data_IF_585036561954
#
_entry.id   IF_585036561954
#
_cell.length_a   1.000
_cell.length_b   1.000
_cell.length_c   1.000
_cell.angle_alpha   90.00
_cell.angle_beta   90.00
_cell.angle_gamma   90.00
#
_symmetry.space_group_name_H-M   'P 1'
#
loop_
_entity.id
_entity.type
_entity.pdbx_description
1 polymer ?
#
# COMPACT_ATOMS: atom_id res chain seq x y z
N UNK A 1 4.06 -46.69 -22.41
CA UNK A 1 3.66 -46.21 -20.69
C UNK A 1 4.86 -45.39 -20.10
N UNK A 2 5.47 -45.09 -20.75
CA UNK A 2 6.01 -43.65 -20.04
C UNK A 2 5.97 -42.67 -20.40
N UNK A 3 5.31 -42.02 -21.39
CA UNK A 3 4.61 -40.61 -21.38
C UNK A 3 4.34 -39.87 -20.05
N UNK A 4 3.04 -40.85 -19.36
CA UNK A 4 2.50 -40.06 -18.14
C UNK A 4 3.28 -39.89 -16.82
N UNK A 5 4.77 -40.63 -16.70
CA UNK A 5 5.71 -40.23 -15.88
C UNK A 5 6.46 -38.84 -16.32
N UNK A 6 6.83 -38.61 -16.95
CA UNK A 6 7.49 -37.60 -17.53
C UNK A 6 6.50 -36.22 -17.76
N UNK A 7 4.90 -36.53 -17.86
CA UNK A 7 4.22 -35.13 -17.87
C UNK A 7 4.08 -35.00 -16.30
N UNK A 8 3.90 -35.87 -15.41
CA UNK A 8 3.39 -36.03 -14.18
C UNK A 8 4.84 -34.94 -13.46
N UNK A 9 5.82 -35.35 -13.46
CA UNK A 9 7.33 -34.34 -13.19
C UNK A 9 7.10 -33.03 -13.99
N UNK A 10 6.54 -33.23 -15.26
CA UNK A 10 6.44 -31.46 -15.37
C UNK A 10 5.48 -30.82 -14.90
N UNK A 11 4.43 -31.55 -14.63
CA UNK A 11 3.32 -30.53 -14.10
C UNK A 11 3.70 -30.12 -12.23
N UNK A 12 4.67 -31.07 -11.74
CA UNK A 12 5.27 -31.08 -10.23
C UNK A 12 5.95 -29.82 -10.62
N UNK A 13 7.11 -29.95 -11.15
CA UNK A 13 8.03 -28.65 -11.38
C UNK A 13 7.44 -27.43 -11.99
N UNK A 14 6.41 -27.53 -12.65
CA UNK A 14 5.55 -26.09 -12.99
C UNK A 14 5.32 -25.54 -11.75
N UNK A 15 4.23 -26.49 -11.02
CA UNK A 15 3.77 -25.99 -9.71
C UNK A 15 4.62 -25.79 -8.40
N UNK A 16 5.99 -26.34 -8.49
CA UNK A 16 6.76 -25.88 -7.38
C UNK A 16 7.73 -24.45 -8.34
N UNK A 17 7.74 -24.21 -9.16
CA UNK A 17 7.81 -22.73 -9.99
C UNK A 17 7.37 -21.41 -9.89
N UNK A 18 5.98 -22.07 -9.68
CA UNK A 18 4.55 -20.94 -9.59
C UNK A 18 5.22 -20.50 -8.24
N UNK A 19 4.91 -21.93 -7.43
CA UNK A 19 5.26 -21.16 -5.87
C UNK A 19 6.59 -20.10 -5.37
N UNK A 20 7.60 -20.16 -6.05
CA UNK A 20 8.87 -19.53 -5.90
C UNK A 20 8.58 -18.04 -6.58
N UNK A 21 7.35 -18.14 -7.30
CA UNK A 21 7.21 -16.58 -8.51
C UNK A 21 6.66 -15.57 -7.89
N UNK A 22 5.63 -15.80 -6.39
CA UNK A 22 5.11 -14.98 -5.60
C UNK A 22 6.03 -14.17 -4.96
N UNK A 23 6.13 -12.62 -5.72
CA UNK A 23 7.21 -11.69 -4.70
C UNK A 23 6.54 -11.29 -3.42
N UNK A 24 6.87 -12.29 -2.17
CA UNK A 24 6.56 -11.91 -0.91
C UNK A 24 6.73 -10.46 -0.84
N UNK A 25 6.18 -9.61 -1.16
CA UNK A 25 5.75 -7.81 -0.97
C UNK A 25 6.37 -7.97 0.96
N UNK A 26 7.92 -8.17 0.87
CA UNK A 26 7.97 -8.08 2.51
C UNK A 26 8.32 -6.45 2.15
N UNK A 27 7.29 -6.16 3.18
CA UNK A 27 7.16 -4.40 3.57
C UNK A 27 8.25 -4.80 4.73
N UNK A 28 10.09 -4.19 4.22
CA UNK A 28 10.77 -4.06 5.25
C UNK A 28 10.56 -2.78 5.72
N UNK A 29 10.47 -2.28 6.72
CA UNK A 29 9.76 -0.97 7.10
C UNK A 29 10.84 -0.87 7.43
N UNK A 30 12.22 -0.49 7.07
CA UNK A 30 13.89 0.35 7.51
C UNK A 30 13.18 1.63 8.48
N UNK A 31 12.87 2.17 9.75
CA UNK A 31 12.30 2.80 10.24
C UNK A 31 14.16 4.18 10.74
N UNK A 32 14.66 4.35 9.75
CA UNK A 32 15.34 5.16 9.40
C UNK A 32 15.97 6.41 8.32
N UNK A 33 14.18 6.98 7.60
CA UNK A 33 14.58 7.72 7.08
C UNK A 33 14.01 8.77 8.14
N UNK A 34 14.78 10.05 8.20
CA UNK A 34 14.28 11.22 8.99
C UNK A 34 12.93 12.03 8.46
N UNK A 35 11.76 11.37 9.32
CA UNK A 35 10.21 11.94 8.69
C UNK A 35 11.08 13.78 8.50
N UNK A 36 11.15 14.07 7.31
CA UNK A 36 11.07 15.49 7.11
C UNK A 36 9.28 15.61 6.64
N UNK A 37 9.36 16.28 8.14
CA UNK A 37 7.50 17.00 7.79
C UNK A 37 7.36 18.28 7.27
N UNK A 38 6.68 18.32 6.49
CA UNK A 38 6.50 19.61 5.80
C UNK A 38 5.66 20.22 6.85
N UNK A 39 5.94 21.32 7.10
CA UNK A 39 5.41 22.83 7.91
C UNK A 39 4.43 23.25 7.00
N UNK A 40 2.93 23.23 6.87
CA UNK A 40 2.23 24.06 5.69
C UNK A 40 1.54 24.73 7.26
N UNK A 41 1.05 26.20 6.28
CA UNK A 41 0.17 26.85 7.05
C UNK A 41 -1.73 26.65 7.01
N UNK A 42 -1.54 26.48 7.87
CA UNK A 42 -3.50 26.42 7.69
C UNK A 42 -4.09 27.21 6.84
N UNK A 43 -4.82 26.78 6.43
CA UNK A 43 -5.95 27.87 4.95
C UNK A 43 -4.71 28.09 3.75
N UNK A 44 -3.70 27.20 3.45
CA UNK A 44 -2.76 27.36 2.40
C UNK A 44 -3.47 26.87 1.04
N UNK A 45 -3.17 26.91 -0.32
CA UNK A 45 -2.87 26.05 -0.83
C UNK A 45 -3.16 24.80 -0.87
N UNK A 46 -2.06 24.50 -0.50
CA UNK A 46 -1.15 23.14 -0.33
C UNK A 46 -1.90 22.69 1.22
N UNK A 47 -2.68 23.46 2.58
CA UNK A 47 -3.54 22.53 3.16
C UNK A 47 -4.98 21.72 2.45
N UNK A 48 -5.56 22.50 1.89
CA UNK A 48 -6.38 22.52 0.80
C UNK A 48 -6.11 21.35 0.01
N UNK A 49 -4.95 21.11 -0.95
CA UNK A 49 -4.86 19.93 -1.46
C UNK A 49 -4.60 19.03 -1.04
N UNK A 50 -4.18 19.20 0.23
CA UNK A 50 -3.54 17.74 0.83
C UNK A 50 -4.92 17.43 1.70
N UNK A 51 -5.74 18.19 1.97
CA UNK A 51 -7.10 17.35 2.52
C UNK A 51 -8.36 17.04 1.59
N UNK A 52 -8.08 17.64 0.03
CA UNK A 52 -8.83 17.35 -0.99
C UNK A 52 -8.68 15.93 -1.49
N UNK A 53 -7.28 15.45 -1.65
CA UNK A 53 -6.24 14.18 -1.86
C UNK A 53 -6.64 13.05 -0.86
N UNK A 54 -6.60 13.30 0.15
CA UNK A 54 -7.17 12.94 1.39
C UNK A 54 -8.49 12.26 1.44
N UNK A 55 -9.41 12.65 0.88
CA UNK A 55 -10.88 12.62 0.90
C UNK A 55 -10.85 12.04 -0.26
N UNK A 56 -10.20 12.02 -1.59
CA UNK A 56 -10.20 11.34 -2.92
C UNK A 56 -9.77 10.27 -2.35
N UNK A 57 -9.12 9.65 -1.82
CA UNK A 57 -8.12 8.63 -1.71
C UNK A 57 -9.57 7.69 -0.53
N UNK A 58 -10.19 8.52 0.86
CA UNK A 58 -10.92 7.40 1.23
C UNK A 58 -12.55 6.85 0.20
N UNK A 59 -12.56 8.48 -0.50
CA UNK A 59 -13.67 7.75 -1.84
C UNK A 59 -13.55 6.65 -2.16
N UNK A 60 -12.52 6.59 -3.44
CA UNK A 60 -11.99 5.78 -4.24
C UNK A 60 -11.98 4.68 -3.33
N UNK A 61 -11.39 4.43 -2.20
CA UNK A 61 -11.60 3.13 -1.63
C UNK A 61 -12.74 2.74 -1.17
N UNK A 62 -14.01 3.83 -1.16
CA UNK A 62 -15.22 3.05 -0.73
C UNK A 62 -16.10 3.02 -2.05
N UNK A 63 -15.91 3.17 -3.21
CA UNK A 63 -15.92 2.68 -4.34
C UNK A 63 -15.66 1.22 -4.98
N UNK A 64 -13.97 1.14 -4.83
CA UNK A 64 -13.85 0.08 -4.97
C UNK A 64 -14.01 -1.03 -4.18
N UNK A 65 -13.83 -1.63 -3.10
CA UNK A 65 -14.00 -2.28 -1.80
C UNK A 65 -15.34 -1.75 -0.68
N UNK A 66 -16.19 -2.38 -0.83
CA UNK A 66 -17.40 -2.35 -0.42
C UNK A 66 -17.34 -3.05 1.42
N UNK A 67 -16.17 -3.42 1.31
CA UNK A 67 -15.60 -4.77 2.59
C UNK A 67 -15.56 -3.64 3.75
N UNK A 68 -16.03 -3.61 4.45
CA UNK A 68 -16.48 -2.88 6.16
C UNK A 68 -15.06 -3.65 6.55
N UNK A 69 -14.20 -2.66 7.04
CA UNK A 69 -13.23 -2.80 8.20
C UNK A 69 -11.54 -2.85 7.74
N UNK A 70 -11.55 -2.48 6.90
CA UNK A 70 -9.96 -2.42 6.08
C UNK A 70 -9.37 -1.46 7.19
N UNK A 71 -8.42 -1.57 8.55
CA UNK A 71 -7.75 -1.08 9.29
C UNK A 71 -6.00 -0.43 7.93
N UNK A 72 -6.02 -0.89 6.76
CA UNK A 72 -4.68 -0.90 6.46
C UNK A 72 -5.07 0.28 5.63
N UNK A 73 -6.04 1.09 5.12
CA UNK A 73 -6.22 2.46 4.51
C UNK A 73 -6.43 3.62 5.77
N UNK A 74 -6.76 3.76 6.83
CA UNK A 74 -6.90 4.62 7.74
C UNK A 74 -5.14 4.89 8.30
N UNK A 75 -4.65 3.53 8.83
CA UNK A 75 -3.46 3.59 8.95
C UNK A 75 -2.71 3.97 7.81
N UNK A 76 -2.47 3.54 6.67
CA UNK A 76 -1.87 4.61 5.06
C UNK A 76 -2.07 6.21 5.10
N UNK A 77 -3.41 6.83 5.46
CA UNK A 77 -3.95 8.12 5.50
C UNK A 77 -3.27 8.70 6.92
N UNK A 78 -3.10 7.95 7.90
CA UNK A 78 -2.81 8.57 9.02
C UNK A 78 -1.08 8.83 9.03
N UNK A 79 -0.43 7.80 8.14
CA UNK A 79 0.73 8.04 7.22
C UNK A 79 1.19 9.38 7.31
N UNK A 80 0.11 9.50 6.01
CA UNK A 80 0.37 10.70 5.00
C UNK A 80 0.14 11.72 5.61
N UNK A 81 -0.87 12.22 6.41
CA UNK A 81 -1.40 13.07 7.39
C UNK A 81 0.15 13.21 8.05
N UNK A 82 0.46 12.41 9.15
CA UNK A 82 1.95 12.61 9.90
C UNK A 82 3.15 13.26 8.75
N UNK A 83 2.88 13.45 8.03
CA UNK A 83 4.03 14.37 6.90
C UNK A 83 3.65 15.56 7.01
N UNK A 84 2.47 15.77 7.13
CA UNK A 84 2.05 17.25 7.08
C UNK A 84 1.85 18.44 9.11
N UNK A 85 2.43 19.17 9.12
CA UNK A 85 2.55 19.85 10.45
C UNK A 85 1.66 20.78 10.07
N UNK A 86 1.03 21.35 11.08
CA UNK A 86 0.28 22.78 10.72
C UNK A 86 1.59 23.65 11.18
N UNK A 87 1.51 24.64 10.86
CA UNK A 87 2.50 25.91 11.20
C UNK A 87 1.69 26.65 11.72
N UNK A 88 1.82 26.66 13.31
CA UNK A 88 1.55 27.72 13.99
C UNK A 88 1.85 28.68 13.74
N UNK A 89 1.34 30.16 13.57
CA UNK A 89 2.23 31.55 13.32
C UNK A 89 1.29 32.45 12.69
#
# INVERSE_FOLDING_TARGET
MRASLTLLVLLVALLLLSTSAYPSFRHRSNHKRSKVRLMVRKGSKLDHMHRKTMNDWRKAYFFNEKRRGDFALDDILSQMDSFVRPRFG
#
